data_IF_683265018742
#
_entry.id   IF_683265018742
#
_cell.length_a   1.000
_cell.length_b   1.000
_cell.length_c   1.000
_cell.angle_alpha   90.00
_cell.angle_beta   90.00
_cell.angle_gamma   90.00
#
_symmetry.space_group_name_H-M   'P 1'
#
loop_
_entity.id
_entity.type
_entity.pdbx_description
1 polymer ?
#
# COMPACT_ATOMS: atom_id res chain seq x y z
N UNK A 1 28.50 10.67 36.38
CA UNK A 1 28.45 9.64 35.87
C UNK A 1 27.12 8.38 35.83
N UNK A 2 26.40 8.88 36.90
CA UNK A 2 24.96 7.86 37.22
C UNK A 2 23.63 8.93 36.60
N UNK A 3 24.01 10.15 36.70
CA UNK A 3 22.64 11.37 36.02
C UNK A 3 22.46 11.18 34.35
N UNK A 4 23.41 11.08 33.93
CA UNK A 4 23.48 11.10 32.55
C UNK A 4 22.94 9.49 31.88
N UNK A 5 23.14 8.42 32.84
CA UNK A 5 22.31 6.72 32.10
C UNK A 5 21.26 7.30 32.51
N UNK A 6 20.43 7.60 33.63
CA UNK A 6 19.14 7.87 33.86
C UNK A 6 17.65 8.51 33.16
N UNK A 7 18.88 9.37 32.82
CA UNK A 7 17.86 10.74 31.46
C UNK A 7 17.88 9.46 30.72
N UNK A 8 18.99 8.92 29.88
CA UNK A 8 19.00 8.15 28.84
C UNK A 8 17.58 7.40 28.67
N UNK A 9 17.69 6.51 29.75
CA UNK A 9 16.63 5.36 30.36
C UNK A 9 15.30 6.16 30.41
N UNK A 10 14.92 7.06 30.77
CA UNK A 10 13.64 7.93 30.82
C UNK A 10 13.48 8.48 29.47
N UNK A 11 13.84 8.83 28.05
CA UNK A 11 14.21 9.12 27.60
C UNK A 11 13.75 8.05 26.54
N UNK A 12 14.43 7.06 26.69
CA UNK A 12 13.89 6.06 25.72
C UNK A 12 12.88 5.44 26.61
N UNK A 13 11.94 5.47 27.26
CA UNK A 13 10.90 5.41 27.46
C UNK A 13 9.63 5.71 26.46
N UNK A 14 9.66 7.06 25.85
CA UNK A 14 9.09 7.54 24.57
C UNK A 14 8.70 6.98 23.74
N UNK A 15 8.23 6.19 23.04
CA UNK A 15 8.36 5.23 21.70
C UNK A 15 8.57 6.11 20.65
N UNK A 16 8.49 7.23 20.52
CA UNK A 16 8.66 7.95 19.37
C UNK A 16 10.05 8.30 19.26
N UNK A 17 11.35 8.10 20.25
CA UNK A 17 12.69 8.38 20.91
C UNK A 17 13.52 7.17 20.16
N UNK A 18 12.50 6.12 20.74
CA UNK A 18 13.41 4.85 20.39
C UNK A 18 13.12 4.18 18.75
N UNK A 19 12.24 4.85 18.12
CA UNK A 19 11.61 4.93 16.52
C UNK A 19 12.57 5.96 16.09
N UNK A 20 12.93 6.95 16.11
CA UNK A 20 13.91 7.94 16.32
C UNK A 20 15.29 7.37 15.93
N UNK A 21 15.80 6.60 17.38
CA UNK A 21 17.16 6.35 17.42
C UNK A 21 17.24 5.07 16.51
N UNK A 22 16.03 4.14 16.55
CA UNK A 22 16.62 3.04 15.55
C UNK A 22 16.43 3.56 14.15
N UNK A 23 15.99 4.45 13.89
CA UNK A 23 16.14 5.16 12.36
C UNK A 23 17.84 5.61 11.98
N UNK A 24 17.43 6.62 12.98
CA UNK A 24 19.53 6.99 12.99
C UNK A 24 20.35 5.88 12.91
N UNK A 25 20.30 5.09 13.47
CA UNK A 25 21.26 3.98 13.86
C UNK A 25 21.35 3.39 12.68
N UNK A 26 20.14 3.09 11.56
CA UNK A 26 19.82 2.18 10.39
C UNK A 26 21.02 3.09 9.26
N UNK A 27 20.74 4.56 9.22
CA UNK A 27 21.12 5.50 8.16
C UNK A 27 22.30 5.56 8.51
N UNK A 28 23.21 5.04 9.91
CA UNK A 28 24.55 5.31 10.17
C UNK A 28 25.13 4.21 9.82
N UNK A 29 24.27 2.78 10.29
CA UNK A 29 24.87 1.96 9.14
C UNK A 29 24.67 1.70 8.33
N UNK A 30 23.87 2.23 7.60
CA UNK A 30 23.85 1.94 5.82
C UNK A 30 25.12 3.02 5.90
N UNK A 31 25.36 4.20 6.10
CA UNK A 31 26.37 5.42 5.73
C UNK A 31 27.76 4.73 5.93
N UNK A 32 28.16 3.81 6.94
CA UNK A 32 29.07 3.14 7.41
C UNK A 32 29.70 1.92 6.35
N UNK A 33 28.78 1.46 5.75
CA UNK A 33 28.66 0.15 5.42
C UNK A 33 29.17 0.41 3.60
N UNK A 34 28.41 1.47 3.42
CA UNK A 34 28.06 1.90 1.88
C UNK A 34 29.65 2.75 1.47
N UNK A 35 30.30 3.24 2.57
CA UNK A 35 31.37 3.94 2.59
C UNK A 35 32.62 2.84 3.14
N UNK A 36 33.18 1.80 3.49
CA UNK A 36 33.65 1.15 4.35
C UNK A 36 34.07 -0.22 3.70
N UNK A 37 32.77 -0.48 3.51
CA UNK A 37 32.67 -2.10 3.33
C UNK A 37 31.91 -2.49 1.91
N UNK A 38 31.34 -1.45 1.11
CA UNK A 38 30.50 -2.23 -0.19
C UNK A 38 31.46 -0.99 -1.25
N UNK A 39 32.20 -1.85 -2.05
CA UNK A 39 31.71 -1.41 -3.30
C UNK A 39 30.90 0.03 -3.51
N UNK A 40 31.67 1.24 -3.87
CA UNK A 40 30.75 2.42 -4.63
C UNK A 40 30.01 2.02 -5.65
N UNK A 41 29.89 1.31 -6.79
CA UNK A 41 29.57 0.17 -7.53
C UNK A 41 28.33 0.07 -7.25
N UNK A 42 28.44 -0.67 -6.31
CA UNK A 42 26.82 -1.12 -5.85
C UNK A 42 26.03 -0.94 -4.49
N UNK A 43 26.55 0.22 -3.76
CA UNK A 43 25.75 0.78 -2.50
C UNK A 43 26.61 2.45 -2.14
N UNK A 44 25.18 3.21 -2.94
CA UNK A 44 26.00 4.98 -2.56
C UNK A 44 25.28 4.74 -0.79
N UNK A 45 26.46 6.01 -0.31
CA UNK A 45 25.97 6.08 1.18
C UNK A 45 24.54 7.15 1.36
N UNK A 46 23.78 7.05 1.95
CA UNK A 46 22.89 7.87 2.24
C UNK A 46 23.08 9.71 2.07
N UNK A 47 23.98 10.39 2.29
CA UNK A 47 24.14 11.40 2.46
C UNK A 47 24.62 11.56 0.49
N UNK A 48 24.93 11.26 -0.05
CA UNK A 48 25.62 11.22 -1.57
C UNK A 48 23.90 11.22 -2.05
N UNK A 49 23.36 9.84 -1.46
CA UNK A 49 21.66 9.71 -2.59
C UNK A 49 20.87 11.23 -1.91
N UNK A 50 21.00 11.80 -0.99
CA UNK A 50 19.84 13.13 -0.85
C UNK A 50 20.35 14.10 -1.64
N UNK A 51 21.77 14.01 -1.80
CA UNK A 51 22.46 15.32 -2.38
C UNK A 51 21.92 15.17 -3.73
N UNK A 52 22.14 14.26 -4.54
CA UNK A 52 21.76 13.74 -5.61
C UNK A 52 19.80 13.52 -6.45
N UNK A 53 19.35 14.01 -5.34
CA UNK A 53 17.55 14.01 -5.48
C UNK A 53 17.17 15.05 -6.63
N UNK A 54 17.80 16.40 -6.62
CA UNK A 54 17.71 17.25 -7.37
C UNK A 54 17.93 17.27 -9.25
N UNK A 55 19.29 16.19 -9.10
CA UNK A 55 19.72 15.43 -10.30
C UNK A 55 18.81 15.07 -10.93
N UNK A 56 18.19 13.42 -9.96
CA UNK A 56 17.24 12.81 -10.35
C UNK A 56 16.31 13.15 -11.12
N UNK A 57 15.20 14.39 -10.69
CA UNK A 57 14.48 14.89 -11.22
C UNK A 57 14.67 15.60 -12.25
N UNK A 58 16.41 16.42 -12.34
CA UNK A 58 16.31 16.72 -13.84
C UNK A 58 16.68 15.72 -14.66
N UNK A 59 17.07 14.76 -14.61
CA UNK A 59 17.27 13.35 -15.36
C UNK A 59 15.26 13.44 -16.50
N UNK A 60 16.14 14.09 -17.88
CA UNK A 60 14.86 14.02 -18.71
C UNK A 60 14.30 12.68 -18.47
N UNK A 61 12.62 12.86 -18.71
CA UNK A 61 11.91 11.64 -18.71
C UNK A 61 11.33 11.17 -17.33
N UNK A 62 12.30 11.31 -15.93
CA UNK A 62 12.18 10.97 -15.04
C UNK A 62 10.56 11.76 -14.15
N UNK A 63 10.34 13.27 -14.47
CA UNK A 63 9.01 13.46 -13.85
C UNK A 63 7.81 13.26 -14.52
N UNK A 64 7.96 13.04 -16.02
CA UNK A 64 6.61 12.14 -16.59
C UNK A 64 6.57 10.97 -16.54
N UNK A 65 7.45 10.10 -16.02
CA UNK A 65 7.26 9.13 -15.54
C UNK A 65 7.06 8.86 -14.32
N UNK A 66 7.10 10.16 -13.14
CA UNK A 66 6.57 9.97 -11.76
C UNK A 66 5.08 10.36 -11.92
N UNK A 67 4.50 11.01 -13.09
CA UNK A 67 3.28 11.50 -12.99
C UNK A 67 2.53 10.39 -13.85
N UNK A 68 3.26 9.29 -14.55
CA UNK A 68 2.12 8.14 -15.00
C UNK A 68 2.25 6.99 -14.48
N UNK A 69 3.32 6.55 -13.25
CA UNK A 69 3.27 5.60 -12.47
C UNK A 69 1.77 6.20 -11.65
N UNK A 70 1.90 7.59 -10.90
CA UNK A 70 1.23 8.02 -10.34
C UNK A 70 -0.29 7.85 -10.70
N UNK A 71 -0.89 8.51 -12.18
CA UNK A 71 -2.14 8.17 -12.38
C UNK A 71 -2.46 6.83 -12.52
N UNK A 72 -1.27 5.64 -13.07
CA UNK A 72 -1.95 3.99 -13.22
C UNK A 72 -2.37 3.77 -11.52
N UNK A 73 -1.33 3.96 -10.70
CA UNK A 73 -1.39 3.66 -9.25
C UNK A 73 -3.17 4.49 -8.71
N UNK A 74 -3.31 5.55 -8.93
CA UNK A 74 -5.17 6.21 -8.53
C UNK A 74 -5.92 5.52 -9.37
N UNK A 75 -5.55 5.26 -10.80
CA UNK A 75 -6.82 4.61 -11.19
C UNK A 75 -6.73 2.95 -10.88
N UNK A 76 -5.93 2.79 -10.60
CA UNK A 76 -5.65 1.11 -10.08
C UNK A 76 -5.97 0.63 -8.77
N UNK A 77 -6.25 2.05 -7.78
CA UNK A 77 -6.21 1.95 -6.26
C UNK A 77 -8.19 2.14 -6.15
N UNK A 78 -8.32 3.18 -6.98
CA UNK A 78 -9.95 3.81 -7.44
C UNK A 78 -10.88 2.33 -7.77
N UNK A 79 -10.42 1.54 -9.00
CA UNK A 79 -10.80 0.19 -9.39
C UNK A 79 -10.89 -0.60 -8.26
N UNK A 80 -9.89 -0.94 -7.19
CA UNK A 80 -9.79 -2.10 -6.78
C UNK A 80 -10.99 -1.65 -5.43
N UNK A 81 -10.61 -0.31 -5.34
CA UNK A 81 -11.83 0.12 -3.70
C UNK A 81 -13.19 -0.40 -4.30
N UNK A 82 -13.58 0.43 -5.72
CA UNK A 82 -14.80 -0.56 -6.18
C UNK A 82 -15.37 -1.75 -6.04
N UNK A 83 -14.35 -2.65 -6.78
CA UNK A 83 -14.16 -3.60 -6.75
C UNK A 83 -14.13 -4.46 -5.77
N UNK A 84 -13.26 -4.29 -4.59
CA UNK A 84 -13.44 -4.59 -3.20
C UNK A 84 -14.36 -4.28 -2.34
N UNK A 85 -15.32 -3.11 -2.88
CA UNK A 85 -16.02 -3.10 -1.99
C UNK A 85 -17.83 -3.85 -2.30
N UNK A 86 -17.57 -3.46 -3.68
CA UNK A 86 -18.89 -4.20 -4.05
C UNK A 86 -19.17 -6.03 -3.97
N UNK A 87 -17.83 -6.49 -4.28
CA UNK A 87 -17.25 -7.93 -4.30
C UNK A 87 -17.72 -8.50 -2.39
N UNK A 88 -16.60 -7.36 -1.50
CA UNK A 88 -16.78 -7.90 0.02
C UNK A 88 -17.83 -7.58 0.21
N UNK A 89 -18.75 -6.33 0.30
CA UNK A 89 -19.91 -6.67 0.93
C UNK A 89 -20.88 -7.76 0.28
N UNK A 90 -20.91 -8.55 -1.10
CA UNK A 90 -22.38 -9.49 -1.62
C UNK A 90 -21.44 -10.14 -0.95
N UNK A 91 -20.19 -10.57 -0.53
CA UNK A 91 -19.28 -11.99 -0.11
C UNK A 91 -20.00 -11.73 1.65
N UNK A 92 -19.76 -10.97 2.43
CA UNK A 92 -20.18 -10.79 3.62
C UNK A 92 -21.15 -10.25 3.98
N UNK A 93 -22.31 -10.35 3.03
CA UNK A 93 -23.74 -10.04 3.62
C UNK A 93 -24.57 -11.70 3.64
N UNK A 94 -23.75 -12.01 2.42
CA UNK A 94 -24.53 -13.17 2.21
C UNK A 94 -23.61 -14.75 2.64
N UNK A 95 -24.33 -15.57 4.05
CA UNK A 95 -23.96 -16.53 4.22
C UNK A 95 -23.56 -17.57 3.60
N UNK A 96 -24.01 -18.18 2.59
CA UNK A 96 -24.09 -18.92 0.85
C UNK A 96 -22.59 -18.41 0.36
N UNK A 97 -22.72 -17.28 -0.20
CA UNK A 97 -21.41 -16.55 -0.80
C UNK A 97 -20.29 -16.48 -0.16
N UNK A 98 -20.12 -16.80 0.90
CA UNK A 98 -19.62 -16.34 2.07
C UNK A 98 -18.31 -17.47 2.20
N UNK A 99 -19.42 -18.96 2.81
CA UNK A 99 -18.58 -19.86 2.50
C UNK A 99 -18.52 -20.72 1.09
N UNK A 100 -18.69 -19.97 0.21
CA UNK A 100 -19.05 -20.55 -0.88
C UNK A 100 -17.09 -19.71 -1.53
N UNK A 101 -17.39 -18.65 -1.71
CA UNK A 101 -16.28 -17.97 -2.16
C UNK A 101 -15.13 -17.38 -1.67
N UNK A 102 -15.32 -17.48 -0.49
CA UNK A 102 -13.95 -16.79 0.18
C UNK A 102 -13.14 -17.75 0.65
N UNK A 103 -13.25 -18.99 0.63
CA UNK A 103 -11.81 -19.85 0.19
C UNK A 103 -10.96 -19.75 -0.78
N UNK A 104 -12.19 -19.77 -1.62
CA UNK A 104 -11.57 -19.13 -3.11
C UNK A 104 -10.46 -18.01 -3.52
N UNK A 105 -11.36 -16.96 -2.86
CA UNK A 105 -10.91 -15.31 -2.70
C UNK A 105 -9.16 -15.42 -1.77
N UNK A 106 -9.26 -16.10 -1.07
CA UNK A 106 -8.40 -16.57 0.02
C UNK A 106 -6.93 -17.29 -0.58
N UNK A 107 -7.37 -18.33 -0.98
CA UNK A 107 -6.38 -19.06 -2.02
C UNK A 107 -5.64 -18.67 -3.44
N UNK A 108 -6.43 -17.67 -4.04
CA UNK A 108 -6.34 -16.29 -4.71
C UNK A 108 -5.23 -15.54 -4.53
N UNK A 109 -5.63 -15.18 -3.45
CA UNK A 109 -4.48 -14.08 -2.64
C UNK A 109 -3.84 -14.32 -2.40
N UNK A 110 -3.71 -15.73 -1.51
CA UNK A 110 -2.42 -16.35 -1.29
C UNK A 110 -1.52 -16.75 -2.29
N UNK A 111 -1.90 -16.69 -3.46
CA UNK A 111 -1.16 -17.22 -5.22
C UNK A 111 -0.21 -16.51 -5.16
N UNK A 112 1.39 -16.37 -5.54
CA UNK A 112 2.24 -15.30 -6.40
C UNK A 112 1.58 -14.91 -7.44
N UNK A 113 0.85 -13.72 -7.27
CA UNK A 113 0.65 -12.73 -8.33
C UNK A 113 1.75 -12.84 -9.50
N UNK A 114 2.76 -12.29 -9.09
CA UNK A 114 3.56 -12.55 -10.38
C UNK A 114 3.80 -13.30 -11.27
N UNK A 115 3.56 -14.39 -10.89
CA UNK A 115 3.44 -15.58 -11.75
C UNK A 115 2.77 -15.23 -13.04
N UNK A 116 1.37 -14.87 -12.86
CA UNK A 116 0.08 -14.68 -14.06
C UNK A 116 -0.02 -12.80 -14.46
N UNK A 117 1.75 -12.02 -14.39
CA UNK A 117 2.00 -11.37 -14.83
C UNK A 117 1.84 -11.33 -16.48
N UNK A 118 3.03 -12.16 -17.26
CA UNK A 118 2.93 -12.56 -18.39
C UNK A 118 1.21 -12.24 -19.34
N UNK A 119 0.02 -13.07 -18.71
CA UNK A 119 -0.76 -12.97 -18.72
C UNK A 119 -1.99 -11.80 -19.04
N UNK A 120 -1.72 -10.86 -17.87
CA UNK A 120 -2.03 -9.47 -18.13
C UNK A 120 -1.21 -8.73 -19.46
N UNK A 121 -0.39 -9.40 -19.18
CA UNK A 121 0.17 -8.39 -20.68
C UNK A 121 -0.57 -8.73 -22.19
N UNK A 122 -0.30 -10.05 -22.17
CA UNK A 122 -0.73 -10.69 -23.21
C UNK A 122 -2.43 -10.43 -23.55
N UNK A 123 -3.27 -9.94 -22.51
CA UNK A 123 -4.95 -9.52 -22.53
C UNK A 123 -4.41 -8.08 -22.89
N UNK A 124 -3.87 -7.58 -22.25
CA UNK A 124 -4.01 -6.01 -22.01
C UNK A 124 -2.79 -5.00 -23.00
N UNK A 125 -2.07 -5.74 -23.00
CA UNK A 125 -1.34 -5.55 -23.89
C UNK A 125 0.33 -4.95 -22.99
N UNK A 126 1.18 -4.67 -24.34
CA UNK A 126 2.41 -3.41 -23.37
C UNK A 126 1.83 -1.84 -23.01
N UNK A 127 1.59 -2.21 -22.30
CA UNK A 127 1.21 -0.26 -21.17
C UNK A 127 0.58 -0.12 -20.12
N UNK A 128 -0.15 1.09 -20.25
CA UNK A 128 -0.96 1.50 -18.58
C UNK A 128 -1.68 0.44 -18.56
N UNK A 129 -2.49 -0.12 -19.92
CA UNK A 129 -3.61 -0.97 -19.08
C UNK A 129 -3.48 -2.48 -18.50
N UNK A 130 -2.27 -2.95 -19.03
CA UNK A 130 -1.77 -4.09 -18.02
C UNK A 130 -1.19 -4.21 -17.11
N UNK A 131 -0.53 -2.88 -16.90
CA UNK A 131 0.23 -2.23 -15.42
C UNK A 131 -1.25 -1.81 -14.10
N UNK A 132 -2.27 -1.49 -14.59
CA UNK A 132 -2.84 -0.69 -14.17
C UNK A 132 -4.09 -2.22 -13.09
N UNK A 133 -4.39 -3.21 -14.46
CA UNK A 133 -5.43 -4.25 -14.39
C UNK A 133 -4.24 -5.21 -13.52
N UNK A 134 -2.87 -5.43 -13.70
CA UNK A 134 -2.07 -6.23 -11.97
C UNK A 134 -2.70 -5.63 -11.08
N UNK A 135 -2.18 -3.88 -11.03
CA UNK A 135 -2.37 -3.94 -10.22
C UNK A 135 -3.39 -3.52 -8.93
N UNK A 136 -4.48 -3.42 -9.76
CA UNK A 136 -6.17 -3.99 -9.49
C UNK A 136 -6.24 -5.64 -9.01
N UNK A 137 -5.33 -6.43 -9.11
CA UNK A 137 -5.23 -7.44 -8.83
C UNK A 137 -4.66 -7.97 -7.59
N UNK A 138 -3.71 -7.05 -7.18
CA UNK A 138 -3.31 -6.78 -5.96
C UNK A 138 -3.80 -6.30 -4.80
N UNK A 139 -4.75 -5.04 -5.40
CA UNK A 139 -5.56 -4.38 -4.58
C UNK A 139 -6.74 -4.47 -3.93
N UNK A 140 -7.19 -5.44 -4.75
CA UNK A 140 -8.94 -5.59 -4.64
C UNK A 140 -9.19 -6.94 -3.37
N UNK A 141 -8.39 -8.30 -3.44
CA UNK A 141 -8.18 -8.95 -2.51
C UNK A 141 -8.34 -8.53 -1.18
N UNK A 142 -7.03 -7.62 -0.54
CA UNK A 142 -7.38 -7.44 0.96
C UNK A 142 -8.30 -6.70 1.51
N UNK A 143 -8.78 -5.53 0.49
CA UNK A 143 -10.24 -4.88 0.77
C UNK A 143 -11.36 -5.73 0.55
N UNK A 144 -11.72 -6.88 -0.04
CA UNK A 144 -12.54 -8.01 -0.11
C UNK A 144 -12.81 -8.42 0.90
N UNK A 145 -11.79 -8.60 1.86
CA UNK A 145 -11.16 -9.68 2.81
C UNK A 145 -11.63 -8.70 4.29
N UNK A 146 -11.00 -7.64 4.06
CA UNK A 146 -11.62 -6.67 5.17
C UNK A 146 -13.08 -6.10 5.48
N UNK A 147 -13.36 -6.31 4.21
CA UNK A 147 -15.24 -5.60 4.32
C UNK A 147 -15.77 -6.93 5.02
N UNK A 148 -15.69 -8.08 3.94
CA UNK A 148 -16.46 -9.02 4.51
C UNK A 148 -15.99 -9.09 6.13
N UNK A 149 -14.29 -9.31 6.90
CA UNK A 149 -14.85 -9.70 8.07
C UNK A 149 -15.35 -8.43 8.57
N UNK A 150 -15.19 -7.10 8.34
CA UNK A 150 -15.75 -6.07 9.18
C UNK A 150 -17.45 -6.22 9.22
N UNK A 151 -18.34 -7.37 8.31
CA UNK A 151 -19.80 -7.28 8.48
C UNK A 151 -19.71 -8.43 9.21
N UNK A 152 -19.12 -9.47 9.04
CA UNK A 152 -18.92 -10.42 10.05
C UNK A 152 -19.10 -10.03 11.83
N UNK A 153 -18.23 -8.74 11.95
CA UNK A 153 -17.71 -8.63 13.35
C UNK A 153 -19.26 -7.94 13.80
N UNK A 154 -20.00 -7.32 13.25
CA UNK A 154 -21.40 -6.97 13.67
C UNK A 154 -22.19 -7.96 14.56
N UNK A 155 -22.31 -6.92 16.01
CA UNK A 155 -23.04 -7.85 17.03
C UNK A 155 -24.79 -8.69 16.40
N UNK A 156 -24.56 -9.71 16.57
CA UNK A 156 -25.79 -9.95 16.35
C UNK A 156 -27.16 -9.71 16.74
N UNK A 157 -27.06 -9.15 17.84
CA UNK A 157 -28.10 -8.08 18.68
C UNK A 157 -28.52 -7.04 18.02
N UNK A 158 -27.75 -6.39 17.24
CA UNK A 158 -27.94 -5.26 16.72
C UNK A 158 -28.84 -5.28 15.44
N UNK A 159 -28.74 -6.61 14.87
CA UNK A 159 -29.30 -6.51 13.79
C UNK A 159 -30.63 -7.26 13.86
N UNK A 160 -30.60 -8.24 15.03
CA UNK A 160 -31.72 -8.87 15.74
C UNK A 160 -32.63 -7.95 16.19
N UNK A 161 -32.34 -6.77 16.97
CA UNK A 161 -32.83 -5.65 17.77
C UNK A 161 -34.21 -4.71 16.21
N UNK A 162 -32.92 -4.21 15.38
CA UNK A 162 -33.34 -3.57 14.06
C UNK A 162 -34.30 -4.23 13.23
N UNK A 163 -34.43 -5.68 13.28
CA UNK A 163 -35.41 -6.58 12.65
C UNK A 163 -36.75 -6.49 12.96
N UNK A 164 -36.52 -6.68 14.45
CA UNK A 164 -37.86 -6.48 15.42
C UNK A 164 -38.51 -5.12 15.96
N UNK A 165 -37.53 -4.54 15.72
CA UNK A 165 -38.44 -2.64 15.24
C UNK A 165 -38.80 -2.73 14.01
N UNK A 166 -38.69 -3.79 12.82
CA UNK A 166 -39.45 -3.95 11.79
C UNK A 166 -38.25 -2.83 10.83
N UNK A 167 -37.34 -3.18 11.00
CA UNK A 167 -36.40 -1.69 10.19
C UNK A 167 -36.13 -3.49 8.44
N UNK A 168 -36.14 -1.74 7.48
CA UNK A 168 -36.04 -2.58 6.08
C UNK A 168 -34.40 -3.21 6.19
N UNK A 169 -34.24 -3.77 5.15
CA UNK A 169 -33.05 -4.08 4.75
C UNK A 169 -31.93 -3.37 4.44
N UNK A 170 -32.45 -1.93 3.86
CA UNK A 170 -32.46 -0.88 3.07
C UNK A 170 -31.45 -0.18 4.61
N UNK A 171 -32.75 0.10 5.58
CA UNK A 171 -32.34 0.81 6.99
C UNK A 171 -31.19 0.04 7.43
N UNK A 172 -31.51 -1.35 7.36
CA UNK A 172 -30.04 -2.29 8.23
C UNK A 172 -28.80 -1.82 7.93
N UNK A 173 -28.79 -1.72 6.39
CA UNK A 173 -27.62 -1.64 5.44
C UNK A 173 -26.78 -0.37 5.74
N UNK A 174 -27.77 0.39 6.10
CA UNK A 174 -27.25 2.11 6.33
C UNK A 174 -27.21 2.24 7.46
N UNK A 175 -27.60 2.17 8.48
CA UNK A 175 -27.86 2.76 9.63
C UNK A 175 -26.58 1.80 10.72
N UNK A 176 -26.74 0.43 10.46
CA UNK A 176 -25.82 -0.64 11.30
C UNK A 176 -24.90 -0.87 10.79
N UNK A 177 -24.98 -1.59 9.19
CA UNK A 177 -24.05 -2.85 8.33
C UNK A 177 -22.70 -1.16 8.37
N UNK A 178 -23.42 -0.41 7.10
CA UNK A 178 -22.10 0.54 6.35
C UNK A 178 -21.38 1.11 7.48
N UNK A 179 -22.01 1.65 8.68
CA UNK A 179 -20.97 2.65 9.65
C UNK A 179 -20.27 1.59 10.58
N UNK A 180 -20.98 -0.15 11.03
CA UNK A 180 -19.67 -0.55 11.83
C UNK A 180 -18.69 -1.18 10.74
N UNK A 181 -18.67 -1.26 9.15
CA UNK A 181 -17.81 -1.51 8.63
C UNK A 181 -16.73 -0.50 8.30
N UNK A 182 -16.84 0.77 8.72
CA UNK A 182 -15.74 1.70 7.84
C UNK A 182 -14.57 1.29 8.63
N UNK A 183 -14.13 1.31 9.71
CA UNK A 183 -12.61 1.03 9.70
C UNK A 183 -11.94 -0.26 9.60
N UNK A 184 -13.09 -1.10 9.19
CA UNK A 184 -12.67 -2.49 8.63
C UNK A 184 -12.51 -1.83 6.88
N UNK A 185 -13.14 -1.32 6.14
CA UNK A 185 -12.98 -0.72 4.97
C UNK A 185 -11.71 -0.05 4.38
N UNK A 186 -11.66 0.75 5.63
CA UNK A 186 -10.09 1.62 5.55
C UNK A 186 -8.86 1.04 6.31
N UNK A 187 -9.06 -0.02 6.64
CA UNK A 187 -7.81 -0.69 7.02
C UNK A 187 -7.45 -1.66 5.78
N UNK A 188 -8.59 -2.00 5.08
CA UNK A 188 -8.55 -2.98 3.42
C UNK A 188 -7.82 -1.83 2.79
N UNK A 189 -8.68 -0.74 2.76
CA UNK A 189 -7.87 0.61 1.70
C UNK A 189 -6.36 0.51 1.98
N UNK A 190 -5.61 0.75 3.02
CA UNK A 190 -4.25 0.81 3.42
C UNK A 190 -3.64 -0.46 2.81
N UNK A 191 -4.13 -1.77 2.94
CA UNK A 191 -4.35 -3.04 2.31
C UNK A 191 -3.67 -2.92 1.12
N UNK A 192 -4.91 -2.65 0.64
CA UNK A 192 -4.96 -2.64 -0.88
C UNK A 192 -4.25 -1.32 -1.47
N UNK A 193 -3.82 -0.75 -0.68
CA UNK A 193 -3.23 0.78 -1.96
C UNK A 193 -1.62 0.23 -1.44
N UNK A 194 -0.96 -0.77 -0.47
CA UNK A 194 0.18 -1.16 -0.83
C UNK A 194 -0.13 -2.48 -1.61
N UNK A 195 -1.06 -3.65 -1.71
CA UNK A 195 -0.65 -4.28 -3.20
C UNK A 195 -0.83 -3.35 -4.46
N UNK A 196 -1.53 -2.55 -4.57
CA UNK A 196 -1.48 -1.25 -5.70
C UNK A 196 -0.18 -1.13 -5.82
N UNK A 197 0.38 -0.57 -5.09
CA UNK A 197 1.91 -0.14 -5.91
C UNK A 197 2.66 -1.35 -5.55
N UNK A 198 2.39 -2.14 -5.23
CA UNK A 198 3.74 -3.39 -5.56
C UNK A 198 3.37 -3.83 -6.93
N UNK A 199 1.97 -4.56 -7.03
CA UNK A 199 1.21 -4.74 -8.64
C UNK A 199 1.70 -3.91 -9.47
N UNK A 200 1.72 -2.29 -9.80
CA UNK A 200 2.31 -1.48 -10.58
C UNK A 200 3.43 -1.69 -10.74
N UNK A 201 4.15 -1.43 -9.74
CA UNK A 201 5.62 -0.95 -9.84
C UNK A 201 6.05 -2.52 -10.05
N UNK A 202 5.70 -3.82 -9.99
CA UNK A 202 6.30 -5.07 -10.12
C UNK A 202 6.27 -5.14 -11.92
N UNK A 203 4.92 -4.74 -12.27
CA UNK A 203 4.80 -5.18 -13.86
C UNK A 203 5.52 -3.70 -14.69
N UNK A 204 5.90 -2.48 -13.90
CA UNK A 204 7.35 -1.59 -14.63
C UNK A 204 7.64 -1.53 -14.95
N UNK A 205 8.93 -2.57 -13.92
CA UNK A 205 10.13 -3.40 -13.31
C UNK A 205 10.19 -4.12 -14.73
N UNK A 206 9.31 -5.26 -14.44
CA UNK A 206 9.61 -6.46 -15.88
C UNK A 206 8.82 -6.08 -16.91
N UNK A 207 8.16 -4.84 -17.92
CA UNK A 207 7.56 -4.72 -18.91
C UNK A 207 7.64 -3.68 -19.69
N UNK A 208 7.67 -2.74 -19.21
CA UNK A 208 7.52 -1.05 -19.41
C UNK A 208 8.98 -0.29 -19.95
N UNK A 209 8.17 0.07 -20.89
CA UNK A 209 8.99 1.17 -21.95
C UNK A 209 8.92 2.71 -21.30
N UNK A 210 7.97 2.94 -19.99
CA UNK A 210 7.42 3.91 -19.51
C UNK A 210 7.07 3.90 -17.85
N UNK A 211 7.27 5.00 -17.26
CA UNK A 211 7.11 4.77 -15.55
C UNK A 211 8.56 4.49 -14.60
N UNK A 212 8.28 5.16 -13.47
CA UNK A 212 9.42 5.17 -12.79
C UNK A 212 10.00 3.75 -12.27
N UNK A 213 9.16 2.21 -12.83
CA UNK A 213 9.72 1.26 -12.44
C UNK A 213 10.88 0.57 -13.86
N UNK A 214 10.70 1.25 -15.28
CA UNK A 214 11.38 1.48 -15.76
C UNK A 214 12.99 2.41 -15.96
N UNK A 215 12.93 3.35 -15.06
CA UNK A 215 14.04 4.08 -14.69
C UNK A 215 14.68 3.12 -13.88
N UNK A 216 14.41 2.44 -13.16
CA UNK A 216 14.75 2.22 -11.84
C UNK A 216 15.79 0.77 -12.42
N UNK A 217 14.73 -0.13 -13.29
CA UNK A 217 15.77 -0.76 -14.59
C UNK A 217 16.65 -0.40 -15.21
N UNK A 218 16.92 0.80 -16.11
CA UNK A 218 18.03 1.64 -16.60
C UNK A 218 19.04 1.85 -15.86
N UNK A 219 18.35 2.74 -14.39
CA UNK A 219 19.57 2.67 -13.54
C UNK A 219 20.64 1.63 -13.11
N UNK A 220 19.47 0.26 -12.91
CA UNK A 220 20.10 -0.84 -12.31
C UNK A 220 21.24 -0.89 -13.55
N UNK A 221 20.90 -1.67 -15.06
CA UNK A 221 21.50 -1.68 -15.66
C UNK A 221 22.91 -0.67 -16.18
N UNK A 222 23.11 0.59 -15.93
CA UNK A 222 24.13 1.63 -15.80
C UNK A 222 24.66 1.68 -14.84
N UNK A 223 24.44 0.39 -13.60
CA UNK A 223 25.11 0.20 -12.27
C UNK A 223 25.26 1.64 -12.02
N UNK A 224 24.22 2.35 -11.54
CA UNK A 224 24.14 3.84 -11.07
C UNK A 224 23.58 3.70 -9.78
N UNK A 225 23.78 3.20 -8.78
CA UNK A 225 23.02 3.30 -7.57
C UNK A 225 22.75 4.06 -6.97
N UNK A 226 23.24 6.05 -7.57
CA UNK A 226 22.66 6.86 -6.35
C UNK A 226 21.51 7.51 -7.25
N UNK A 227 21.22 7.10 -8.48
CA UNK A 227 20.37 7.65 -8.62
C UNK A 227 18.63 6.68 -8.66
N UNK A 228 19.48 4.99 -8.62
CA UNK A 228 18.29 3.99 -8.57
C UNK A 228 18.09 4.52 -6.75
N UNK A 229 18.61 4.45 -5.66
CA UNK A 229 18.73 4.75 -4.76
C UNK A 229 17.67 6.49 -4.45
N UNK A 230 18.15 6.90 -5.31
CA UNK A 230 17.13 8.50 -5.24
C UNK A 230 16.01 8.08 -5.98
N UNK A 231 16.02 7.09 -6.82
CA UNK A 231 14.32 7.00 -7.01
C UNK A 231 13.80 6.20 -6.45
N UNK A 232 14.37 4.86 -5.70
CA UNK A 232 13.53 4.53 -4.73
C UNK A 232 13.54 5.12 -3.62
N UNK A 233 13.58 6.07 -2.82
CA UNK A 233 13.54 7.01 -1.98
C UNK A 233 12.08 8.25 -2.01
N UNK A 234 12.17 8.17 -3.55
CA UNK A 234 11.02 9.47 -4.18
C UNK A 234 9.99 8.43 -4.21
N UNK A 235 9.90 6.80 -4.26
CA UNK A 235 8.57 5.84 -4.54
C UNK A 235 8.41 5.72 -3.02
N UNK A 236 9.67 5.33 -2.01
CA UNK A 236 8.77 5.11 -0.54
C UNK A 236 8.38 6.55 -0.39
N UNK A 237 9.04 7.92 -0.41
CA UNK A 237 7.87 9.29 -0.08
C UNK A 237 6.58 9.28 -0.51
N UNK A 238 6.56 8.28 -1.32
CA UNK A 238 5.57 8.67 -2.79
C UNK A 238 3.90 7.62 -2.14
N UNK A 239 4.52 6.52 -2.15
CA UNK A 239 3.93 5.52 -1.33
C UNK A 239 3.53 5.94 0.52
N UNK A 240 4.38 6.80 1.34
CA UNK A 240 4.01 7.31 2.47
C UNK A 240 2.85 7.89 2.71
N UNK A 241 3.08 9.20 1.74
CA UNK A 241 2.13 10.01 1.21
C UNK A 241 0.94 9.44 0.84
N UNK A 242 0.63 8.64 0.01
CA UNK A 242 -0.88 7.72 -0.37
C UNK A 242 -1.06 7.29 0.19
N UNK A 243 -0.67 6.74 1.42
CA UNK A 243 -0.84 5.86 2.55
C UNK A 243 -1.53 6.73 3.66
N UNK A 244 -0.95 8.00 3.98
CA UNK A 244 -1.24 8.96 4.36
C UNK A 244 -2.41 9.37 4.35
N UNK A 245 -2.77 9.68 3.02
CA UNK A 245 -4.24 10.19 2.40
C UNK A 245 -5.22 9.00 3.06
N UNK A 246 -5.16 8.14 2.71
CA UNK A 246 -5.56 6.81 2.89
C UNK A 246 -6.03 7.22 4.62
N UNK A 247 -5.14 7.23 5.42
CA UNK A 247 -5.03 7.18 6.48
C UNK A 247 -5.81 8.44 7.35
N UNK A 248 -5.98 9.75 7.15
CA UNK A 248 -6.78 10.88 7.15
C UNK A 248 -7.65 10.81 6.80
N UNK A 249 -8.21 10.04 5.76
CA UNK A 249 -9.82 9.91 5.67
C UNK A 249 -10.18 8.82 6.23
N UNK A 250 -9.90 7.88 6.63
CA UNK A 250 -9.98 7.15 8.06
C UNK A 250 -10.08 7.88 8.95
N UNK A 251 -9.77 8.74 9.62
CA UNK A 251 -9.34 9.22 10.70
C UNK A 251 -11.09 10.83 10.88
N UNK A 252 -10.81 10.97 9.66
CA UNK A 252 -12.08 11.80 9.15
C UNK A 252 -13.43 11.23 9.25
N UNK A 253 -13.69 10.13 8.69
CA UNK A 253 -14.84 9.32 8.50
C UNK A 253 -15.13 8.22 9.29
N UNK A 254 -13.94 8.12 10.25
CA UNK A 254 -13.99 7.18 11.86
C UNK A 254 -14.49 7.75 13.30
N UNK A 255 -14.48 9.11 12.91
CA UNK A 255 -14.96 9.77 14.34
C UNK A 255 -16.00 9.51 14.50
N UNK A 256 -16.93 9.03 13.87
CA UNK A 256 -18.44 8.53 14.64
C UNK A 256 -18.55 7.40 15.13
N UNK A 257 -17.14 6.89 15.83
CA UNK A 257 -17.13 5.21 16.57
C UNK A 257 -16.01 5.27 18.06
N UNK A 258 -15.79 6.97 18.68
CA UNK A 258 -14.96 6.92 19.36
C UNK A 258 -15.97 7.61 20.42
N UNK A 259 -17.09 7.07 20.60
CA UNK A 259 -18.23 7.72 21.55
C UNK A 259 -18.77 6.78 22.19
#
# INVERSE_FOLDING_TARGET
MASTAATFRHAMRRPWVARLAVIVLLFFLWEIAARWVVDPMFLSPPSRVFVSLPAVFDTRGVPAALRLTFWELAVAFALSVVIGLVVGLAVGLQPFARKSFMPIILLLYGTPQVTILPLFILYFGIGPASKIAFGVSHGFFPIIVAIAAGVLNIKPILLTSARSMGASRWQVLRHIIFPHMIPSFFAGMRLGMTGVLLGVLLAELYVSTAGIGHFTTLFTQNFDPTRLLGLISVLAAMAIVLNEIVRRAEVHFGRWHAD
#
